data_IF_759523458120
#
_entry.id   IF_759523458120
#
_cell.length_a   1.000
_cell.length_b   1.000
_cell.length_c   1.000
_cell.angle_alpha   90.00
_cell.angle_beta   90.00
_cell.angle_gamma   90.00
#
_symmetry.space_group_name_H-M   'P 1'
#
loop_
_entity.id
_entity.type
_entity.pdbx_description
1 polymer ?
#
# COMPACT_ATOMS: atom_id res chain seq x y z
N UNK A 1 16.51 -14.25 14.94
CA UNK A 1 16.10 -14.19 13.33
C UNK A 1 15.26 -14.26 12.50
N UNK A 2 14.70 -12.65 11.89
CA UNK A 2 13.40 -12.86 10.70
C UNK A 2 13.64 -11.66 9.83
N UNK A 3 12.31 -11.23 9.11
CA UNK A 3 12.43 -10.36 8.44
C UNK A 3 12.78 -9.28 9.48
N UNK A 4 13.49 -7.47 8.81
CA UNK A 4 13.17 -6.67 9.30
C UNK A 4 13.24 -5.42 8.13
N UNK A 5 13.40 -4.24 8.26
CA UNK A 5 13.16 -3.22 7.01
C UNK A 5 14.31 -1.78 7.79
N UNK A 6 15.33 -1.51 6.81
CA UNK A 6 16.24 -0.69 7.93
C UNK A 6 15.81 0.46 6.66
N UNK A 7 15.08 1.50 7.07
CA UNK A 7 15.16 2.97 6.69
C UNK A 7 15.90 3.60 6.73
N UNK A 8 16.15 4.74 5.60
CA UNK A 8 17.37 5.44 5.31
C UNK A 8 16.24 7.27 5.00
N UNK A 9 16.73 8.33 4.63
CA UNK A 9 16.58 9.14 4.52
C UNK A 9 17.31 9.38 3.10
N UNK A 10 16.98 10.38 2.12
CA UNK A 10 17.55 10.41 0.95
C UNK A 10 17.53 12.07 0.76
N UNK A 11 18.35 12.23 0.39
CA UNK A 11 18.33 13.75 0.67
C UNK A 11 18.61 14.29 -1.18
N UNK A 12 18.47 15.70 -1.36
CA UNK A 12 18.31 16.21 -3.05
C UNK A 12 19.59 15.82 -3.84
N UNK A 13 21.24 15.96 -2.93
CA UNK A 13 21.89 15.00 -3.18
C UNK A 13 22.20 13.63 -3.28
N UNK A 14 21.04 12.99 -3.32
CA UNK A 14 20.92 11.31 -3.48
C UNK A 14 22.18 10.93 -2.37
N UNK A 15 22.30 11.77 -1.38
CA UNK A 15 22.59 10.73 0.27
C UNK A 15 22.10 10.50 0.72
N UNK A 16 21.83 8.76 1.47
CA UNK A 16 21.49 8.32 2.30
C UNK A 16 21.52 8.31 3.29
N UNK A 17 20.96 8.52 4.39
CA UNK A 17 20.66 8.78 6.22
C UNK A 17 20.26 7.72 6.61
N UNK A 18 20.77 6.69 7.74
CA UNK A 18 19.92 5.62 8.48
C UNK A 18 19.01 6.39 9.23
N UNK A 19 17.90 6.37 9.27
CA UNK A 19 17.09 6.76 10.34
C UNK A 19 16.70 5.82 11.81
N UNK A 20 16.21 4.34 10.84
CA UNK A 20 15.72 3.52 11.68
C UNK A 20 15.53 1.99 11.52
N UNK A 21 15.70 1.02 12.10
CA UNK A 21 15.46 -0.31 12.01
C UNK A 21 13.94 -1.02 12.23
N UNK A 22 13.17 -1.48 11.81
CA UNK A 22 12.21 -1.95 12.10
C UNK A 22 12.57 -4.12 12.17
N UNK A 23 12.31 -4.11 13.46
CA UNK A 23 12.96 -5.72 13.65
C UNK A 23 11.20 -6.57 13.04
N UNK A 24 10.50 -6.46 12.28
CA UNK A 24 9.06 -7.02 12.09
C UNK A 24 8.99 -6.65 10.49
N UNK A 25 7.93 -7.47 9.91
CA UNK A 25 7.25 -7.40 8.81
C UNK A 25 6.58 -6.21 8.99
N UNK A 26 6.42 -5.17 7.52
CA UNK A 26 6.19 -3.87 7.66
C UNK A 26 4.58 -4.09 6.86
N UNK A 27 3.64 -3.64 7.29
CA UNK A 27 2.29 -3.61 6.09
C UNK A 27 2.15 -3.51 4.55
N UNK A 28 3.42 -2.64 4.36
CA UNK A 28 3.95 -2.67 2.45
C UNK A 28 4.35 -3.55 2.18
N UNK A 29 4.93 -4.74 3.21
CA UNK A 29 5.95 -5.87 2.08
C UNK A 29 4.90 -6.65 1.03
N UNK A 30 3.53 -6.29 1.14
CA UNK A 30 3.18 -7.00 -0.28
C UNK A 30 3.88 -6.70 -1.47
N UNK A 31 3.87 -5.17 -1.68
CA UNK A 31 4.55 -4.36 -2.89
C UNK A 31 6.00 -5.05 -2.98
N UNK A 32 6.86 -5.13 -2.04
CA UNK A 32 7.86 -6.44 -2.23
C UNK A 32 7.75 -7.80 -2.41
N UNK A 33 7.22 -8.40 -2.33
CA UNK A 33 6.26 -9.72 -2.87
C UNK A 33 6.12 -9.33 -4.42
N UNK A 34 5.28 -8.81 -4.61
CA UNK A 34 4.49 -8.61 -5.86
C UNK A 34 6.14 -8.45 -7.30
N UNK A 35 6.99 -7.83 -6.93
CA UNK A 35 7.80 -7.05 -7.39
C UNK A 35 9.04 -8.34 -7.55
N UNK A 36 9.37 -9.24 -6.33
CA UNK A 36 10.58 -10.16 -5.99
C UNK A 36 9.79 -11.82 -6.84
N UNK A 37 8.65 -12.17 -6.21
CA UNK A 37 8.00 -13.10 -6.43
C UNK A 37 8.39 -14.22 -4.93
N UNK A 38 8.72 -13.60 -4.33
CA UNK A 38 8.90 -14.09 -2.80
C UNK A 38 8.10 -13.92 -2.01
N UNK A 39 7.54 -15.21 -1.48
CA UNK A 39 6.46 -14.65 -0.05
C UNK A 39 7.27 -14.63 1.41
N UNK A 40 7.10 -13.44 1.75
CA UNK A 40 7.99 -12.82 3.05
C UNK A 40 7.27 -13.84 3.93
N UNK A 41 5.68 -13.58 4.09
CA UNK A 41 5.22 -14.45 5.22
C UNK A 41 4.99 -15.92 5.33
N UNK A 42 5.73 -16.40 4.33
CA UNK A 42 6.43 -18.12 4.03
C UNK A 42 7.35 -18.20 4.64
N UNK A 43 8.43 -17.65 4.33
CA UNK A 43 9.89 -17.38 4.60
C UNK A 43 10.02 -17.01 5.95
N UNK A 44 9.13 -16.36 6.94
CA UNK A 44 9.63 -15.96 8.42
C UNK A 44 8.94 -17.05 9.08
N UNK A 45 7.84 -17.87 8.85
CA UNK A 45 7.45 -19.44 9.55
C UNK A 45 8.69 -20.22 9.31
N UNK A 46 9.27 -20.39 8.08
CA UNK A 46 10.00 -21.55 7.72
C UNK A 46 11.42 -21.17 8.34
N UNK A 47 11.92 -20.28 9.03
CA UNK A 47 12.91 -19.63 9.17
C UNK A 47 12.59 -19.81 10.82
N UNK A 48 11.33 -19.10 11.32
CA UNK A 48 11.33 -19.67 13.07
C UNK A 48 11.05 -21.58 12.88
N UNK A 49 10.89 -22.09 11.94
CA UNK A 49 10.86 -23.33 12.32
C UNK A 49 12.52 -24.01 12.14
N UNK A 50 13.47 -22.93 11.83
CA UNK A 50 14.90 -23.75 11.46
C UNK A 50 15.04 -23.41 9.80
N UNK A 51 14.77 -23.58 9.32
CA UNK A 51 14.98 -23.96 7.72
C UNK A 51 16.19 -22.63 7.29
N UNK A 52 16.72 -23.05 6.48
CA UNK A 52 17.69 -21.90 5.84
C UNK A 52 16.82 -21.07 4.86
N UNK A 53 17.21 -20.03 4.39
CA UNK A 53 16.64 -19.38 3.28
C UNK A 53 17.10 -20.25 2.06
N UNK A 54 16.04 -20.67 1.32
CA UNK A 54 16.37 -21.26 -0.03
C UNK A 54 17.08 -20.53 -1.44
N UNK A 55 17.50 -19.31 -0.92
CA UNK A 55 17.66 -18.44 -2.48
C UNK A 55 19.03 -17.78 -1.71
N UNK A 56 20.30 -17.42 -2.81
CA UNK A 56 21.40 -16.36 -2.44
C UNK A 56 20.97 -14.81 -3.43
N UNK A 57 21.43 -14.31 -3.29
CA UNK A 57 21.40 -12.67 -3.01
C UNK A 57 21.16 -12.55 -4.97
N UNK A 58 21.53 -13.35 -5.52
CA UNK A 58 21.95 -13.54 -7.13
C UNK A 58 20.69 -14.24 -7.67
N UNK A 59 19.86 -14.87 -6.75
CA UNK A 59 18.97 -15.58 -7.32
C UNK A 59 17.51 -14.70 -7.18
N UNK A 60 17.27 -13.36 -6.71
CA UNK A 60 16.54 -12.14 -6.50
C UNK A 60 16.43 -11.17 -7.36
N UNK A 61 15.34 -11.11 -8.18
CA UNK A 61 15.68 -10.03 -9.31
C UNK A 61 14.26 -9.53 -9.35
N UNK A 62 14.06 -8.38 -9.48
CA UNK A 62 13.22 -7.33 -9.40
C UNK A 62 12.33 -7.01 -10.44
N UNK A 63 11.54 -7.48 -10.70
CA UNK A 63 10.28 -7.20 -12.15
C UNK A 63 9.24 -6.20 -12.45
N UNK A 64 8.81 -5.52 -12.83
CA UNK A 64 7.97 -4.52 -12.77
C UNK A 64 8.43 -3.38 -11.61
N UNK A 65 6.97 -3.36 -11.47
CA UNK A 65 6.79 -2.01 -10.54
C UNK A 65 5.17 -2.49 -9.61
N UNK A 66 5.13 -2.19 -8.34
CA UNK A 66 4.17 -2.53 -8.01
C UNK A 66 3.73 -1.30 -7.20
N UNK A 67 2.56 -0.86 -6.62
CA UNK A 67 1.91 0.40 -5.78
C UNK A 67 1.01 -0.29 -4.96
N UNK A 68 0.87 0.38 -3.26
CA UNK A 68 -0.07 -0.06 -2.90
C UNK A 68 -0.45 1.24 -2.36
N UNK A 69 -1.83 1.21 -2.10
CA UNK A 69 -2.75 2.05 -1.10
C UNK A 69 -3.45 1.22 -0.42
N UNK A 70 -3.50 2.29 1.02
CA UNK A 70 -4.02 1.52 2.35
C UNK A 70 -5.33 2.21 2.49
N UNK A 71 -6.30 1.31 2.10
CA UNK A 71 -7.91 2.11 2.16
C UNK A 71 -8.23 2.13 3.73
N UNK A 72 -8.21 3.45 3.92
CA UNK A 72 -8.91 3.36 5.25
C UNK A 72 -10.38 4.04 5.54
N UNK A 73 -11.25 3.85 6.34
CA UNK A 73 -12.40 4.32 7.01
C UNK A 73 -12.18 5.91 7.32
N UNK A 74 -12.01 6.31 6.94
CA UNK A 74 -11.54 7.72 6.97
C UNK A 74 -12.36 8.71 5.76
N UNK A 75 -12.55 10.09 6.54
CA UNK A 75 -12.91 11.10 5.59
C UNK A 75 -11.99 12.01 5.21
N UNK A 76 -11.39 11.95 4.03
CA UNK A 76 -10.35 12.90 3.56
C UNK A 76 -10.48 14.62 3.60
N UNK A 77 -12.06 15.12 3.62
CA UNK A 77 -12.24 16.22 3.45
C UNK A 77 -12.86 17.00 4.42
N UNK A 78 -12.48 16.09 5.69
CA UNK A 78 -12.52 16.56 7.34
C UNK A 78 -11.73 16.56 7.94
N UNK A 79 -10.24 16.74 6.89
CA UNK A 79 -8.90 16.10 7.76
C UNK A 79 -8.96 14.95 8.14
N UNK A 80 -9.30 14.02 7.24
CA UNK A 80 -8.82 12.39 7.96
C UNK A 80 -9.70 11.77 9.02
N UNK A 81 -10.42 12.40 9.71
CA UNK A 81 -11.43 11.91 10.40
C UNK A 81 -11.59 10.68 10.54
N UNK A 82 -11.59 9.71 11.54
CA UNK A 82 -12.17 8.20 11.38
C UNK A 82 -13.48 8.14 11.04
N UNK A 83 -14.06 6.90 10.06
CA UNK A 83 -15.15 6.84 9.87
C UNK A 83 -16.04 5.46 10.32
N UNK A 84 -15.99 5.27 11.93
CA UNK A 84 -16.65 4.01 12.21
C UNK A 84 -17.72 3.69 11.55
N UNK A 85 -18.25 2.39 11.38
CA UNK A 85 -19.64 2.25 10.91
C UNK A 85 -19.76 0.80 10.21
N UNK A 86 -21.09 0.63 9.68
CA UNK A 86 -21.13 -0.76 9.61
C UNK A 86 -21.12 -0.86 7.74
N UNK A 87 -20.21 -1.54 7.16
CA UNK A 87 -20.42 -1.84 5.32
C UNK A 87 -21.27 -1.78 5.06
N UNK A 88 -22.28 -1.64 3.86
CA UNK A 88 -23.49 -1.71 3.77
C UNK A 88 -23.63 -2.24 2.18
N UNK A 89 -22.27 -1.73 1.67
CA UNK A 89 -22.16 -2.46 0.58
C UNK A 89 -20.22 -2.49 0.06
N UNK A 90 -20.07 -3.97 -0.43
CA UNK A 90 -18.59 -3.85 -0.74
C UNK A 90 -18.75 -4.77 -1.87
N UNK A 91 -17.64 -4.11 -2.93
CA UNK A 91 -17.64 -4.66 -4.03
C UNK A 91 -15.82 -4.53 -3.87
N UNK A 92 -14.71 -5.86 -4.32
CA UNK A 92 -13.60 -6.21 -3.64
C UNK A 92 -13.00 -5.66 -5.59
N UNK A 93 -12.00 -4.65 -6.04
CA UNK A 93 -11.50 -5.10 -7.05
C UNK A 93 -10.51 -5.94 -7.65
N UNK A 94 -10.59 -6.92 -8.82
CA UNK A 94 -10.12 -8.07 -9.09
C UNK A 94 -9.03 -8.25 -10.61
N UNK A 95 -9.09 -9.04 -11.06
CA UNK A 95 -7.80 -9.27 -12.29
C UNK A 95 -6.72 -9.56 -12.46
N UNK A 96 -5.99 -9.74 -13.36
CA UNK A 96 -4.52 -9.48 -13.70
C UNK A 96 -3.47 -8.28 -12.94
N UNK A 97 -3.04 -8.99 -11.66
CA UNK A 97 -1.90 -8.00 -11.32
C UNK A 97 -2.57 -7.29 -10.38
N UNK A 98 -3.93 -7.36 -9.97
CA UNK A 98 -4.34 -6.64 -8.72
C UNK A 98 -4.26 -7.60 -7.23
N UNK A 99 -4.26 -7.47 -6.26
CA UNK A 99 -4.14 -8.02 -5.05
C UNK A 99 -4.90 -7.38 -3.90
N UNK A 100 -5.49 -7.68 -3.10
CA UNK A 100 -6.63 -7.26 -2.09
C UNK A 100 -6.18 -8.29 -0.73
N UNK A 101 -5.32 -7.48 0.28
CA UNK A 101 -5.33 -8.11 1.70
C UNK A 101 -6.31 -6.91 2.13
N UNK A 102 -7.69 -7.88 3.07
CA UNK A 102 -8.47 -7.19 3.92
C UNK A 102 -9.19 -8.26 4.96
N UNK A 103 -9.94 -8.00 5.72
CA UNK A 103 -10.64 -8.76 6.46
C UNK A 103 -12.27 -8.37 6.72
N UNK A 104 -12.34 -7.32 5.78
CA UNK A 104 -13.49 -6.52 5.32
C UNK A 104 -14.85 -7.71 4.60
N UNK A 105 -16.11 -7.54 5.07
CA UNK A 105 -17.15 -8.15 4.09
C UNK A 105 -18.66 -7.48 4.20
N UNK A 106 -19.20 -7.52 3.66
CA UNK A 106 -20.72 -6.95 3.63
C UNK A 106 -21.68 -7.57 4.96
N UNK A 107 -21.49 -6.23 5.26
CA UNK A 107 -22.39 -5.99 7.32
C UNK A 107 -21.09 -6.06 8.29
N UNK A 108 -20.05 -5.78 8.14
CA UNK A 108 -19.08 -5.59 8.71
C UNK A 108 -18.66 -4.44 9.42
N UNK A 109 -18.89 -4.39 10.91
CA UNK A 109 -18.88 -3.55 11.18
C UNK A 109 -17.56 -3.03 12.12
N UNK A 110 -17.24 -1.90 11.32
CA UNK A 110 -16.04 -1.08 11.62
C UNK A 110 -15.54 -0.92 13.36
N UNK A 111 -15.04 -1.04 13.92
CA UNK A 111 -15.01 -0.46 15.38
C UNK A 111 -14.08 0.97 15.56
N UNK A 112 -14.48 2.10 16.48
CA UNK A 112 -13.69 3.17 16.49
C UNK A 112 -12.60 3.19 17.32
N UNK A 113 -12.52 1.46 17.80
CA UNK A 113 -11.07 1.44 19.11
C UNK A 113 -10.08 1.16 18.23
N UNK A 114 -9.79 0.75 17.03
CA UNK A 114 -8.53 0.01 16.36
C UNK A 114 -8.29 1.48 14.98
N UNK A 115 -7.14 1.27 14.54
CA UNK A 115 -6.66 1.38 12.81
C UNK A 115 -7.72 1.81 12.35
N UNK A 116 -7.90 2.80 11.42
CA UNK A 116 -9.22 3.06 10.18
C UNK A 116 -8.34 1.77 9.04
N UNK A 117 -7.39 1.03 9.26
CA UNK A 117 -7.14 0.37 7.68
C UNK A 117 -8.34 -0.62 7.61
N UNK A 118 -8.49 -0.94 6.22
CA UNK A 118 -9.64 -1.89 5.88
C UNK A 118 -9.39 -2.90 5.13
N UNK A 119 -8.53 -2.13 3.77
CA UNK A 119 -7.63 -2.93 3.09
C UNK A 119 -6.53 -2.33 2.59
N UNK A 120 -5.48 -3.26 1.75
CA UNK A 120 -4.66 -2.98 1.08
C UNK A 120 -5.04 -3.22 -0.24
N UNK A 121 -5.01 -2.42 -0.79
CA UNK A 121 -4.95 -2.25 -2.75
C UNK A 121 -3.62 -2.60 -3.15
N UNK A 122 -3.41 -3.58 -3.38
CA UNK A 122 -1.54 -3.85 -4.42
C UNK A 122 -1.91 -4.14 -5.37
N UNK A 123 -1.59 -3.48 -6.79
CA UNK A 123 -1.43 -3.86 -7.38
C UNK A 123 0.58 -4.11 -8.35
N UNK A 124 0.41 -4.93 -9.39
CA UNK A 124 1.91 -4.99 -10.11
C UNK A 124 1.48 -4.77 -11.51
N UNK A 125 2.91 -3.70 -12.40
CA UNK A 125 2.65 -3.75 -13.85
C UNK A 125 3.72 -4.04 -14.27
N UNK A 126 4.53 -4.38 -15.64
CA UNK A 126 5.45 -4.12 -15.94
C UNK A 126 6.40 -3.05 -16.25
N UNK A 127 5.51 -2.00 -16.11
CA UNK A 127 6.33 -0.75 -16.12
C UNK A 127 5.49 -0.19 -15.02
N UNK A 128 5.79 1.36 -14.12
CA UNK A 128 5.42 2.14 -13.31
C UNK A 128 3.90 2.42 -14.02
N UNK A 129 3.83 3.14 -15.29
CA UNK A 129 3.00 3.49 -15.82
C UNK A 129 1.44 2.63 -16.17
N UNK A 130 1.88 1.04 -16.09
CA UNK A 130 1.17 -0.29 -16.49
C UNK A 130 0.23 0.13 -15.45
N UNK A 131 1.48 -0.27 -13.77
CA UNK A 131 0.99 -0.09 -12.48
C UNK A 131 -0.10 0.86 -11.87
N UNK A 132 0.43 2.11 -12.41
CA UNK A 132 -0.57 3.20 -11.88
C UNK A 132 -1.68 3.31 -12.37
N UNK A 133 -1.71 2.99 -14.39
CA UNK A 133 -3.08 2.44 -14.67
C UNK A 133 -4.13 1.35 -14.19
N UNK A 134 -3.50 0.19 -13.79
CA UNK A 134 -3.85 -0.61 -12.77
C UNK A 134 -4.51 -0.02 -11.59
N UNK A 135 -3.64 0.32 -10.69
CA UNK A 135 -4.49 1.27 -9.55
C UNK A 135 -5.48 2.19 -9.53
N UNK A 136 -5.55 3.17 -10.75
CA UNK A 136 -6.66 3.74 -10.97
C UNK A 136 -7.98 3.11 -11.22
N UNK A 137 -8.00 2.03 -12.16
CA UNK A 137 -9.15 0.56 -12.76
C UNK A 137 -9.49 0.43 -10.96
N UNK A 138 -8.40 -0.01 -10.45
CA UNK A 138 -8.26 -1.06 -9.06
C UNK A 138 -9.44 -0.05 -8.18
N UNK A 139 -9.10 1.34 -8.23
CA UNK A 139 -9.68 2.22 -7.25
C UNK A 139 -11.07 2.92 -6.97
N UNK A 140 -11.24 2.90 -8.55
CA UNK A 140 -12.77 3.20 -9.63
C UNK A 140 -13.37 1.57 -9.61
N UNK A 141 -12.73 0.63 -9.26
CA UNK A 141 -13.96 -0.61 -9.10
C UNK A 141 -14.24 -1.37 -7.90
N UNK A 142 -13.61 -0.56 -6.91
CA UNK A 142 -13.31 -0.27 -6.11
C UNK A 142 -14.67 0.09 -4.66
N UNK A 143 -16.06 -0.23 -4.81
CA UNK A 143 -17.15 -0.07 -3.98
C UNK A 143 -17.03 -0.30 -2.41
N UNK A 144 -17.17 0.85 -1.76
CA UNK A 144 -17.55 0.58 -0.39
C UNK A 144 -18.16 1.37 0.07
N UNK A 145 -19.98 1.40 0.50
CA UNK A 145 -20.59 2.21 1.50
C UNK A 145 -21.05 1.87 2.18
N UNK A 146 -21.58 2.68 3.84
CA UNK A 146 -21.59 2.92 4.61
C UNK A 146 -21.00 3.44 5.53
N UNK A 147 -19.61 4.09 5.26
CA UNK A 147 -18.38 4.56 5.77
C UNK A 147 -17.72 5.62 4.82
N UNK A 148 -17.28 6.89 5.26
CA UNK A 148 -16.30 7.34 4.57
C UNK A 148 -15.22 6.54 4.18
N UNK A 149 -14.29 6.95 3.19
CA UNK A 149 -12.52 6.07 2.62
C UNK A 149 -11.98 7.40 1.86
N UNK A 150 -10.79 6.81 2.27
CA UNK A 150 -9.64 7.60 1.35
C UNK A 150 -9.23 7.35 0.09
N UNK A 151 -10.45 6.54 -0.84
CA UNK A 151 -10.14 6.00 -2.05
C UNK A 151 -9.67 7.01 -2.83
N UNK A 152 -10.72 8.14 -2.48
CA UNK A 152 -10.91 9.03 -4.02
C UNK A 152 -9.59 10.29 -4.04
N UNK A 153 -9.10 10.03 -2.90
CA UNK A 153 -7.55 10.87 -2.46
C UNK A 153 -6.67 10.31 -3.08
N UNK A 154 -6.75 9.01 -2.68
CA UNK A 154 -5.27 8.01 -4.02
C UNK A 154 -5.72 8.06 -5.33
N UNK A 155 -6.93 8.11 -5.48
CA UNK A 155 -7.13 8.24 -7.19
C UNK A 155 -6.49 9.84 -7.66
N UNK A 156 -6.87 10.89 -6.87
CA UNK A 156 -6.36 12.02 -7.11
C UNK A 156 -4.61 12.03 -6.39
N UNK A 157 -4.13 11.93 -5.99
CA UNK A 157 -2.52 11.74 -6.16
C UNK A 157 -2.17 10.98 -7.16
N UNK A 158 -2.63 9.88 -7.93
CA UNK A 158 -2.27 9.18 -9.00
C UNK A 158 -2.65 10.32 -10.19
N UNK A 159 -3.40 10.91 -10.56
CA UNK A 159 -3.84 12.34 -11.36
C UNK A 159 -2.76 13.29 -11.14
N UNK A 160 -1.55 13.42 -10.04
CA UNK A 160 -1.28 14.24 -10.03
C UNK A 160 0.12 14.17 -11.07
N UNK A 161 0.62 15.09 -11.40
CA UNK A 161 1.96 15.00 -12.85
C UNK A 161 2.93 14.77 -12.26
N UNK A 162 3.12 15.42 -10.75
CA UNK A 162 4.61 15.00 -10.36
C UNK A 162 4.86 13.69 -9.62
N UNK A 163 3.31 12.99 -8.86
CA UNK A 163 2.92 11.71 -8.83
C UNK A 163 3.49 10.84 -9.58
N UNK A 164 2.95 11.02 -11.02
CA UNK A 164 3.31 10.67 -12.17
C UNK A 164 4.28 10.65 -12.73
N UNK A 165 5.47 11.52 -12.48
CA UNK A 165 7.05 11.83 -12.86
C UNK A 165 7.68 10.63 -11.75
N UNK A 166 7.53 10.71 -11.01
CA UNK A 166 8.27 10.57 -9.26
C UNK A 166 8.86 11.54 -8.86
N UNK A 167 8.63 12.68 -9.00
CA UNK A 167 8.72 13.72 -8.58
C UNK A 167 8.30 14.41 -7.33
N UNK A 168 8.69 13.61 -6.33
CA UNK A 168 7.86 13.93 -4.75
C UNK A 168 9.20 13.72 -3.64
N UNK A 169 8.81 14.41 -2.23
CA UNK A 169 9.62 14.29 -1.39
C UNK A 169 8.03 14.06 -0.13
N UNK A 170 8.91 14.00 1.23
CA UNK A 170 7.48 13.45 2.01
C UNK A 170 6.76 14.99 2.68
N UNK A 171 7.05 16.02 2.12
CA UNK A 171 6.10 17.26 1.92
C UNK A 171 5.48 17.01 0.73
N UNK A 172 5.27 16.32 0.13
CA UNK A 172 4.40 16.53 -1.49
C UNK A 172 3.18 16.66 -0.72
N UNK A 173 2.36 15.80 0.01
CA UNK A 173 0.64 16.37 0.16
C UNK A 173 0.32 17.44 0.48
N UNK A 174 1.36 18.09 1.58
CA UNK A 174 1.59 19.14 2.51
C UNK A 174 1.11 20.64 1.27
N UNK A 175 2.11 20.38 0.20
CA UNK A 175 2.63 21.10 -0.79
C UNK A 175 1.17 21.17 -2.22
N UNK A 176 0.69 20.04 -2.03
CA UNK A 176 -0.08 19.88 -3.51
C UNK A 176 -1.52 20.68 -2.64
N UNK A 177 -1.83 20.28 -1.52
CA UNK A 177 -3.22 20.87 -1.17
C UNK A 177 -4.64 20.14 -1.82
N UNK A 178 -4.36 19.12 -1.65
CA UNK A 178 -5.31 17.77 -2.12
C UNK A 178 -6.47 18.25 -1.47
N UNK A 179 -6.53 18.56 -0.50
CA UNK A 179 -7.79 18.54 1.01
C UNK A 179 -8.34 19.67 0.12
N UNK A 180 -8.16 20.93 0.18
CA UNK A 180 -8.66 22.44 -0.15
C UNK A 180 -10.17 22.31 -1.61
N UNK A 181 -10.30 21.04 -1.62
CA UNK A 181 -11.90 21.13 -2.78
C UNK A 181 -13.15 21.18 -2.10
#
# INVERSE_FOLDING_TARGET
QNAGTVEFLVDKSKKFYFMEMNTRIQVEHPITEMVTGLDLIEEQIKIAAGFPLAYAQKDIQIKGHAIECRINAEDPAKGFLPSPGTITELYVPGGLGVRVDSAIYHGYAIPPYYDSMIAKLIVHGDTREKAMARMKRALGEFILHGVSTNIDFHYDILHDVDFQKGEYDTGFIQKKNFLSQ
#
